data_IF_247496479126
#
_entry.id   IF_247496479126
#
_cell.length_a   1.000
_cell.length_b   1.000
_cell.length_c   1.000
_cell.angle_alpha   90.00
_cell.angle_beta   90.00
_cell.angle_gamma   90.00
#
_symmetry.space_group_name_H-M   'P 1'
#
loop_
_entity.id
_entity.type
_entity.pdbx_description
1 polymer ?
#
# COMPACT_ATOMS: atom_id res chain seq x y z
N UNK A 1 22.57 3.77 -11.84
CA UNK A 1 21.67 2.85 -11.84
C UNK A 1 21.79 1.98 -13.46
N UNK A 2 21.98 0.88 -13.56
CA UNK A 2 21.52 0.14 -14.95
C UNK A 2 19.93 0.17 -15.19
N UNK A 3 19.28 -0.10 -16.47
CA UNK A 3 18.20 -0.27 -16.89
C UNK A 3 17.74 -1.38 -16.26
N UNK A 4 18.27 -2.68 -15.94
CA UNK A 4 17.91 -4.11 -15.34
C UNK A 4 17.62 -3.63 -13.80
N UNK A 5 18.06 -2.58 -12.92
CA UNK A 5 17.95 -2.24 -11.49
C UNK A 5 16.75 -1.76 -11.58
N UNK A 6 16.82 -0.45 -12.24
CA UNK A 6 15.68 0.31 -12.49
C UNK A 6 14.33 -0.75 -12.51
N UNK A 7 14.59 -1.51 -13.11
CA UNK A 7 13.37 -2.61 -13.35
C UNK A 7 12.98 -3.30 -12.32
N UNK A 8 14.00 -3.43 -11.54
CA UNK A 8 13.86 -4.49 -10.41
C UNK A 8 13.26 -3.57 -9.49
N UNK A 9 13.81 -2.79 -8.83
CA UNK A 9 13.16 -1.64 -8.10
C UNK A 9 11.58 -1.35 -8.32
N UNK A 10 11.36 -0.97 -9.72
CA UNK A 10 9.83 -1.13 -10.07
C UNK A 10 9.00 -1.95 -9.78
N UNK A 11 9.31 -3.41 -9.99
CA UNK A 11 9.25 -4.61 -9.85
C UNK A 11 8.68 -4.70 -7.92
N UNK A 12 9.68 -4.28 -7.51
CA UNK A 12 9.01 -4.38 -5.59
C UNK A 12 8.34 -3.90 -5.14
N UNK A 13 8.35 -2.23 -6.07
CA UNK A 13 7.45 -1.51 -5.50
C UNK A 13 5.61 -1.88 -6.33
N UNK A 14 5.75 -2.09 -7.73
CA UNK A 14 4.29 -3.05 -8.05
C UNK A 14 3.56 -3.95 -7.20
N UNK A 15 4.72 -5.28 -6.74
CA UNK A 15 4.24 -5.94 -6.08
C UNK A 15 3.56 -5.74 -4.35
N UNK A 16 4.09 -5.07 -4.00
CA UNK A 16 3.66 -4.11 -2.79
C UNK A 16 2.53 -3.07 -3.16
N UNK A 17 2.15 -2.39 -4.00
CA UNK A 17 1.25 -2.04 -4.19
C UNK A 17 -0.09 -2.85 -4.90
N UNK A 18 0.13 -4.07 -5.37
CA UNK A 18 -1.07 -5.43 -5.56
C UNK A 18 -1.54 -6.24 -4.17
N UNK A 19 -0.37 -5.96 -3.47
CA UNK A 19 -0.39 -6.49 -2.23
C UNK A 19 -1.43 -5.73 -1.57
N UNK A 20 -1.24 -4.00 -1.32
CA UNK A 20 -1.40 -2.95 -0.33
C UNK A 20 -3.12 -2.96 -1.38
N UNK A 21 -3.23 -3.65 -2.63
CA UNK A 21 -5.25 -3.44 -3.01
C UNK A 21 -6.11 -4.41 -2.13
N UNK A 22 -5.21 -6.27 -2.35
CA UNK A 22 -5.50 -6.65 -1.28
C UNK A 22 -6.23 -6.25 -0.04
N UNK A 23 -4.59 -6.18 0.75
CA UNK A 23 -5.20 -5.66 2.06
C UNK A 23 -5.93 -4.66 2.07
N UNK A 24 -6.37 -3.30 1.72
CA UNK A 24 -6.86 -2.81 1.63
C UNK A 24 -8.96 -3.11 1.33
N UNK A 25 -8.99 -3.83 0.50
CA UNK A 25 -9.94 -4.58 0.25
C UNK A 25 -10.34 -5.69 1.54
N UNK A 26 -9.69 -6.55 2.25
CA UNK A 26 -9.81 -7.18 2.71
C UNK A 26 -10.20 -6.29 4.35
N UNK A 27 -9.10 -5.28 4.54
CA UNK A 27 -9.98 -4.33 5.75
C UNK A 27 -11.36 -3.72 5.61
N UNK A 28 -11.50 -3.56 4.23
CA UNK A 28 -12.59 -3.04 3.57
C UNK A 28 -14.12 -3.82 4.36
N UNK A 29 -13.59 -4.55 3.85
CA UNK A 29 -14.70 -6.34 4.33
C UNK A 29 -15.02 -6.64 5.96
N UNK A 30 -13.69 -5.95 6.40
CA UNK A 30 -13.97 -6.17 7.98
C UNK A 30 -14.37 -5.39 8.63
N UNK A 31 -14.55 -4.15 8.47
CA UNK A 31 -15.03 -2.67 9.15
C UNK A 31 -16.72 -2.86 9.01
N UNK A 32 -17.13 -2.01 10.02
CA UNK A 32 -18.67 -2.16 10.44
C UNK A 32 -18.88 -0.53 9.98
N UNK A 33 -17.87 0.55 9.68
CA UNK A 33 -18.78 1.88 9.66
C UNK A 33 -18.47 1.78 8.01
N UNK A 34 -19.87 2.67 7.33
CA UNK A 34 -19.67 2.56 6.10
C UNK A 34 -18.81 3.59 5.63
N UNK A 35 -18.59 4.68 6.45
CA UNK A 35 -17.23 5.70 6.25
C UNK A 35 -16.23 4.91 5.82
N UNK A 36 -15.83 4.20 6.71
CA UNK A 36 -14.44 3.62 6.94
C UNK A 36 -14.48 2.65 5.82
N UNK A 37 -15.34 1.81 5.23
CA UNK A 37 -15.07 1.23 4.18
C UNK A 37 -15.03 1.77 3.04
N UNK A 38 -15.74 3.00 2.43
CA UNK A 38 -15.61 3.89 1.64
C UNK A 38 -14.15 3.97 1.90
N UNK A 39 -13.59 5.00 2.56
CA UNK A 39 -12.25 5.08 2.43
C UNK A 39 -11.19 4.32 2.02
N UNK A 40 -11.44 2.81 3.06
CA UNK A 40 -10.69 1.73 2.28
C UNK A 40 -10.83 1.10 1.29
N UNK A 41 -11.89 1.02 0.47
CA UNK A 41 -12.02 0.74 -0.99
C UNK A 41 -11.34 1.98 -1.71
N UNK A 42 -11.06 3.31 -1.52
CA UNK A 42 -10.24 3.94 -2.11
C UNK A 42 -9.42 4.16 -2.50
N UNK A 43 -8.58 3.68 -1.38
CA UNK A 43 -7.03 3.59 -0.65
C UNK A 43 -7.08 2.19 -1.83
N UNK A 44 -7.54 1.13 -2.28
CA UNK A 44 -7.74 0.01 -3.21
C UNK A 44 -7.55 0.53 -3.85
N UNK A 45 -8.37 1.32 -4.70
CA UNK A 45 -9.10 2.04 -6.01
C UNK A 45 -7.09 2.58 -6.21
N UNK A 46 -6.93 3.41 -5.37
CA UNK A 46 -5.35 4.04 -5.69
C UNK A 46 -4.24 3.52 -5.95
N UNK A 47 -4.28 2.19 -5.21
CA UNK A 47 -3.05 1.26 -5.43
C UNK A 47 -3.55 0.55 -7.03
N UNK A 48 -4.65 0.01 -7.35
CA UNK A 48 -4.78 -0.43 -8.77
C UNK A 48 -3.99 0.71 -9.70
N UNK A 49 -4.58 1.95 -9.47
CA UNK A 49 -4.15 3.15 -10.44
C UNK A 49 -2.41 3.48 -10.20
N UNK A 50 -1.66 3.41 -8.99
CA UNK A 50 -0.38 3.23 -9.00
C UNK A 50 0.58 1.71 -9.49
N UNK A 51 -0.65 0.80 -9.29
CA UNK A 51 0.33 -0.44 -10.20
C UNK A 51 0.30 -0.51 -11.70
N UNK A 52 -1.21 0.05 -12.36
CA UNK A 52 -1.62 0.00 -13.78
C UNK A 52 0.00 1.55 -14.31
N UNK A 53 0.49 2.23 -13.88
CA UNK A 53 1.56 3.29 -13.70
C UNK A 53 3.02 2.22 -13.70
N UNK A 54 2.88 1.89 -12.54
CA UNK A 54 4.37 1.01 -12.46
C UNK A 54 4.60 0.18 -13.92
N UNK A 55 3.34 -0.46 -13.91
CA UNK A 55 3.98 -1.71 -14.71
C UNK A 55 3.96 -1.16 -16.17
N UNK A 56 3.16 -0.05 -16.54
CA UNK A 56 3.55 1.19 -17.77
C UNK A 56 4.96 1.66 -17.98
N UNK A 57 5.14 1.96 -16.80
CA UNK A 57 6.71 2.04 -16.98
C UNK A 57 7.58 0.71 -16.61
N UNK A 58 7.60 0.28 -16.35
CA UNK A 58 8.40 -1.59 -16.27
C UNK A 58 8.43 -1.49 -18.07
N UNK A 59 7.63 -2.11 -18.91
CA UNK A 59 7.06 -2.06 -20.05
C UNK A 59 8.06 -0.75 -21.10
N UNK A 60 7.89 0.18 -20.85
CA UNK A 60 8.85 0.95 -21.16
C UNK A 60 10.25 1.05 -21.21
N UNK A 61 10.36 0.72 -20.16
CA UNK A 61 11.67 0.34 -19.98
C UNK A 61 12.49 -0.77 -20.54
N UNK A 62 11.48 -1.86 -21.04
CA UNK A 62 11.88 -3.14 -21.99
C UNK A 62 12.00 -4.23 -21.23
N UNK A 63 11.15 -3.87 -19.85
CA UNK A 63 11.26 -5.01 -18.61
C UNK A 63 9.51 -5.34 -18.73
N UNK A 64 9.06 -6.86 -17.84
CA UNK A 64 8.45 -7.40 -17.57
C UNK A 64 7.93 -7.18 -16.52
N UNK A 65 6.63 -6.32 -16.19
CA UNK A 65 5.75 -6.24 -14.63
C UNK A 65 5.84 -8.01 -14.31
N UNK A 66 6.41 -7.99 -13.08
CA UNK A 66 5.98 -9.28 -12.18
C UNK A 66 4.77 -9.10 -11.56
N UNK A 67 3.92 -10.86 -11.97
CA UNK A 67 3.06 -10.97 -12.02
C UNK A 67 1.95 -10.95 -10.68
N UNK A 68 2.64 -10.98 -9.57
CA UNK A 68 2.02 -10.86 -8.09
C UNK A 68 3.31 -11.05 -7.23
N UNK A 69 3.10 -10.47 -5.74
CA UNK A 69 3.60 -10.53 -5.20
C UNK A 69 5.01 -11.35 -3.55
N UNK A 70 5.52 -11.64 -5.11
CA UNK A 70 7.19 -12.67 -4.43
C UNK A 70 8.30 -12.27 -4.26
N UNK A 71 8.30 -10.77 -4.18
CA UNK A 71 9.24 -10.13 -4.15
C UNK A 71 9.72 -9.47 -2.36
N UNK A 72 9.28 -9.59 -1.66
CA UNK A 72 8.94 -8.66 -0.38
C UNK A 72 8.07 -9.82 0.58
N UNK A 73 8.80 -10.80 0.85
CA UNK A 73 8.57 -11.89 1.88
C UNK A 73 7.34 -11.13 3.11
N UNK A 74 8.53 -9.89 3.62
CA UNK A 74 8.16 -9.61 4.62
C UNK A 74 6.27 -8.66 4.28
N UNK A 75 6.61 -7.98 3.14
CA UNK A 75 5.09 -7.49 3.05
C UNK A 75 3.68 -8.03 2.45
N UNK A 76 4.58 -9.09 1.61
CA UNK A 76 3.49 -10.36 1.82
C UNK A 76 2.79 -10.98 3.21
N UNK A 77 3.71 -11.20 3.81
CA UNK A 77 3.21 -11.96 5.11
C UNK A 77 2.38 -10.95 5.87
N UNK A 78 2.66 -9.35 5.94
CA UNK A 78 1.91 -8.50 6.43
C UNK A 78 0.56 -8.59 6.15
N UNK A 79 0.19 -8.42 4.78
CA UNK A 79 -1.10 -8.47 4.24
C UNK A 79 -1.47 -9.81 4.32
N UNK A 80 -0.96 -10.83 4.52
CA UNK A 80 -1.67 -12.21 4.46
C UNK A 80 -2.03 -12.77 5.79
N UNK A 81 -1.72 -11.99 6.63
CA UNK A 81 -1.77 -12.08 8.11
C UNK A 81 -3.08 -11.76 8.71
N UNK A 82 -3.62 -10.31 7.52
CA UNK A 82 -4.56 -9.88 8.35
C UNK A 82 -5.73 -10.36 8.11
N UNK A 83 -6.15 -11.34 7.39
CA UNK A 83 -7.96 -12.08 7.83
C UNK A 83 -8.10 -12.87 8.98
N UNK A 84 -7.14 -13.90 9.07
CA UNK A 84 -7.43 -13.77 10.68
C UNK A 84 -7.61 -12.98 11.73
N UNK A 85 -6.53 -12.06 11.94
CA UNK A 85 -6.55 -10.80 12.75
C UNK A 85 -7.52 -10.06 12.99
N UNK A 86 -8.36 -9.85 11.77
CA UNK A 86 -9.87 -8.80 12.03
C UNK A 86 -11.12 -9.81 12.13
N UNK A 87 -10.96 -10.75 12.06
CA UNK A 87 -12.36 -11.48 11.99
C UNK A 87 -12.56 -11.37 13.72
N UNK A 88 -13.76 -10.33 13.67
CA UNK A 88 -14.93 -10.54 14.84
C UNK A 88 -13.76 -9.30 15.76
N UNK A 89 -12.80 -8.42 15.67
CA UNK A 89 -12.59 -7.85 15.49
C UNK A 89 -13.31 -6.19 15.42
N UNK A 90 -13.32 -5.21 16.39
CA UNK A 90 -13.84 -3.67 16.19
C UNK A 90 -12.86 -3.03 15.12
N UNK A 91 -13.73 -1.81 14.25
CA UNK A 91 -13.06 -1.02 13.41
C UNK A 91 -11.21 -0.51 13.85
N UNK A 92 -11.46 0.03 15.03
CA UNK A 92 -9.79 0.06 15.17
C UNK A 92 -8.88 -0.79 15.34
N UNK A 93 -9.47 -1.94 15.36
CA UNK A 93 -8.09 -3.04 15.64
C UNK A 93 -8.06 -3.57 13.94
N UNK A 94 -8.98 -3.45 13.22
CA UNK A 94 -9.03 -3.16 11.64
C UNK A 94 -7.57 -2.51 11.08
N UNK A 95 -8.39 -1.35 11.70
CA UNK A 95 -7.35 -0.07 11.16
C UNK A 95 -6.06 -0.67 11.42
N UNK A 96 -5.54 -0.76 12.81
CA UNK A 96 -4.31 -1.23 13.33
C UNK A 96 -3.86 -1.58 12.59
N UNK A 97 -3.91 -3.09 12.33
CA UNK A 97 -3.71 -3.85 11.00
C UNK A 97 -3.04 -3.33 9.42
N UNK A 98 -4.12 -2.72 9.72
CA UNK A 98 -4.05 -1.91 8.14
C UNK A 98 -2.72 -0.81 7.75
N UNK A 99 -3.18 -0.08 9.49
CA UNK A 99 -1.63 0.85 9.39
C UNK A 99 0.15 0.12 9.58
N UNK A 100 -0.06 -1.62 9.71
CA UNK A 100 0.89 -1.94 9.77
C UNK A 100 1.52 -2.53 8.75
N UNK A 101 0.43 -2.98 7.49
CA UNK A 101 0.82 -3.06 6.19
C UNK A 101 1.37 -1.68 5.57
N UNK A 102 0.24 -1.17 5.62
CA UNK A 102 0.66 0.58 5.49
C UNK A 102 2.07 0.99 5.82
N UNK A 103 2.79 0.79 7.25
CA UNK A 103 4.26 1.16 7.20
C UNK A 103 5.31 0.17 6.31
N UNK A 104 4.98 -0.89 5.90
CA UNK A 104 6.52 -1.62 5.32
C UNK A 104 6.26 -1.13 4.00
N UNK A 105 4.76 -0.69 3.85
CA UNK A 105 5.01 -0.14 1.55
C UNK A 105 5.44 1.45 1.97
N UNK A 106 5.11 2.28 2.82
CA UNK A 106 5.49 3.22 2.62
C UNK A 106 7.01 3.20 3.08
N UNK A 107 8.17 2.55 3.87
CA UNK A 107 9.10 2.04 3.90
C UNK A 107 10.03 1.50 3.11
N UNK A 108 9.25 1.15 1.95
CA UNK A 108 9.69 0.70 0.93
C UNK A 108 9.69 1.66 -0.30
N UNK A 109 8.88 2.58 -0.43
CA UNK A 109 9.11 3.97 -1.00
C UNK A 109 10.04 4.63 -0.64
N UNK A 110 10.40 5.34 0.49
CA UNK A 110 11.59 5.60 1.26
C UNK A 110 12.93 5.33 0.74
N UNK A 111 13.09 3.29 0.72
CA UNK A 111 13.99 2.89 0.55
C UNK A 111 14.64 3.32 -1.14
N UNK A 112 13.45 2.84 -1.97
CA UNK A 112 13.73 3.17 -3.37
C UNK A 112 14.18 4.75 -3.52
N UNK A 113 13.30 5.54 -2.99
CA UNK A 113 13.82 7.08 -3.04
C UNK A 113 15.01 7.83 -2.87
N UNK A 114 16.01 6.80 -2.07
CA UNK A 114 18.10 6.83 -1.69
C UNK A 114 17.86 6.25 -3.23
N UNK A 115 18.02 5.22 -3.45
CA UNK A 115 18.68 5.18 -4.91
C UNK A 115 18.66 6.12 -6.22
N UNK A 116 19.59 5.78 -6.75
CA UNK A 116 19.75 6.93 -8.22
C UNK A 116 18.95 6.68 -9.78
N UNK A 117 17.86 6.77 -8.78
CA UNK A 117 16.96 6.94 -10.04
C UNK A 117 16.81 7.99 -11.71
N UNK A 118 16.56 7.36 -12.13
CA UNK A 118 16.33 8.15 -13.79
C UNK A 118 15.40 9.64 -12.99
N UNK A 119 15.48 10.77 -13.54
CA UNK A 119 14.28 11.83 -13.12
C UNK A 119 13.20 11.33 -13.14
N UNK A 120 12.57 10.97 -14.65
CA UNK A 120 11.52 10.45 -14.95
C UNK A 120 11.02 9.60 -14.05
N UNK A 121 11.46 8.34 -13.74
CA UNK A 121 11.64 7.26 -12.45
C UNK A 121 11.27 7.80 -11.20
N UNK A 122 11.74 8.69 -10.97
CA UNK A 122 12.27 9.14 -9.47
C UNK A 122 10.40 10.03 -9.39
N UNK A 123 10.43 11.02 -10.20
CA UNK A 123 9.12 11.83 -10.55
C UNK A 123 7.72 10.88 -9.91
N UNK A 124 7.58 9.46 -11.13
CA UNK A 124 6.71 8.60 -10.55
C UNK A 124 7.04 8.51 -9.12
N UNK A 125 8.15 7.74 -8.54
CA UNK A 125 8.08 6.87 -7.22
C UNK A 125 7.99 8.19 -6.51
N UNK A 126 8.39 9.32 -6.33
CA UNK A 126 7.76 10.48 -5.35
C UNK A 126 6.41 10.81 -5.39
N UNK A 127 6.12 10.96 -6.21
CA UNK A 127 4.28 11.41 -6.26
C UNK A 127 3.68 10.21 -5.20
N UNK A 128 4.22 8.85 -6.29
CA UNK A 128 3.34 7.78 -5.71
C UNK A 128 3.47 7.61 -4.18
N UNK A 129 5.22 7.91 -3.46
CA UNK A 129 5.32 8.11 -2.14
C UNK A 129 4.74 9.02 -1.53
N UNK A 130 4.38 10.23 -2.01
CA UNK A 130 3.45 11.25 -1.07
C UNK A 130 2.02 11.02 -0.99
N UNK A 131 1.13 9.73 -2.30
CA UNK A 131 -0.02 9.33 -1.97
C UNK A 131 0.24 8.57 -0.87
N UNK A 132 0.96 7.48 -0.74
CA UNK A 132 1.41 6.78 0.29
C UNK A 132 1.17 7.66 1.58
N UNK A 133 1.78 8.52 1.59
CA UNK A 133 2.16 9.62 2.70
C UNK A 133 0.90 9.72 3.55
N UNK A 134 -0.13 10.75 2.06
CA UNK A 134 -1.50 11.01 2.37
C UNK A 134 -2.42 10.02 2.95
N UNK A 135 -2.28 8.30 2.47
CA UNK A 135 -3.26 7.55 3.04
C UNK A 135 -3.15 7.09 4.08
N UNK A 136 -1.57 6.94 4.45
CA UNK A 136 -1.05 6.81 5.99
C UNK A 136 -1.65 7.31 7.09
N UNK A 137 -1.48 9.21 6.97
CA UNK A 137 -2.11 10.13 7.70
C UNK A 137 -3.51 9.80 7.57
N UNK A 138 -4.15 9.72 6.76
CA UNK A 138 -5.38 9.60 6.97
C UNK A 138 -6.39 8.56 7.48
N UNK A 139 -5.50 7.38 7.29
CA UNK A 139 -5.76 6.29 8.00
C UNK A 139 -5.72 6.25 9.72
N UNK A 140 -4.30 7.18 10.34
CA UNK A 140 -4.30 7.11 11.76
C UNK A 140 -5.26 8.12 11.91
N UNK A 141 -5.49 9.34 10.92
CA UNK A 141 -6.87 10.40 11.62
C UNK A 141 -7.83 9.02 12.05
N UNK A 142 -8.56 8.50 11.05
CA UNK A 142 -9.53 7.39 11.19
C UNK A 142 -9.48 6.22 12.19
N UNK A 143 -8.45 5.94 12.52
CA UNK A 143 -8.02 5.08 13.96
C UNK A 143 -8.42 5.58 15.08
N UNK A 144 -7.50 6.90 14.78
CA UNK A 144 -7.59 8.17 16.41
C UNK A 144 -9.16 8.22 16.60
N UNK A 145 -10.07 8.20 15.51
CA UNK A 145 -11.60 8.89 15.63
C UNK A 145 -12.28 7.10 16.18
N UNK A 146 -11.91 6.50 15.37
CA UNK A 146 -12.52 5.27 16.39
C UNK A 146 -12.65 5.38 17.46
N UNK A 147 -11.31 5.14 17.94
CA UNK A 147 -10.82 4.73 19.01
C UNK A 147 -11.41 5.94 20.52
N UNK A 148 -11.88 7.64 19.99
CA UNK A 148 -12.45 7.92 20.07
C UNK A 148 -14.12 8.31 20.49
N UNK A 149 -14.68 7.42 19.33
CA UNK A 149 -16.04 7.20 19.54
C UNK A 149 -16.22 6.00 20.19
N UNK A 150 -15.45 5.35 20.38
CA UNK A 150 -15.38 4.31 21.29
C UNK A 150 -15.43 4.46 23.02
N UNK A 151 -14.89 5.45 23.19
CA UNK A 151 -14.76 6.13 24.64
C UNK A 151 -15.67 6.93 24.96
N UNK A 152 -16.66 7.54 23.87
CA UNK A 152 -17.70 8.52 23.94
C UNK A 152 -19.33 7.28 23.60
N UNK A 153 -18.70 6.59 23.47
CA UNK A 153 -20.31 5.28 23.90
C UNK A 153 -20.20 4.77 24.94
#
# INVERSE_FOLDING_TARGET
MDNQQVITTLNNLLAITKDGERGFRTCAGGVTSPDLKMELEAAARRCVEGAVELQMKIRSLGGEPAASGTVAGVLHRAWTDIVPRITGLGDRAVLDECKRGEDVAKHAYEEALVEDLPADVEAIVRRQYQEVTENHERIRELRNLAAHSKLAS
#
